data_IF_879239116634
#
_entry.id   IF_879239116634
#
_cell.length_a   1.000
_cell.length_b   1.000
_cell.length_c   1.000
_cell.angle_alpha   90.00
_cell.angle_beta   90.00
_cell.angle_gamma   90.00
#
_symmetry.space_group_name_H-M   'P 1'
#
loop_
_entity.id
_entity.type
_entity.pdbx_description
1 polymer ?
#
# COMPACT_ATOMS: atom_id res chain seq x y z
N UNK A 1 9.44 20.88 -14.41
CA UNK A 1 9.36 20.09 -13.18
C UNK A 1 8.94 19.11 -13.32
N UNK A 2 9.73 18.29 -12.80
CA UNK A 2 9.53 16.60 -12.43
C UNK A 2 8.50 16.93 -11.33
N UNK A 3 6.94 15.92 -11.69
CA UNK A 3 5.90 16.48 -10.71
C UNK A 3 6.65 15.61 -9.15
N UNK A 4 6.65 15.87 -8.21
CA UNK A 4 6.53 14.68 -6.70
C UNK A 4 5.77 14.04 -6.31
N UNK A 5 6.13 13.18 -6.08
CA UNK A 5 4.94 11.43 -5.58
C UNK A 5 5.37 11.76 -4.47
N UNK A 6 4.32 12.33 -3.53
CA UNK A 6 4.15 12.53 -1.98
C UNK A 6 3.65 11.45 -0.98
N UNK A 7 4.17 11.01 -0.32
CA UNK A 7 4.02 10.12 0.92
C UNK A 7 2.53 10.22 0.69
N UNK A 8 1.57 10.65 0.68
CA UNK A 8 0.52 10.29 0.69
C UNK A 8 -0.70 9.52 0.09
N UNK A 9 0.11 9.53 -1.20
CA UNK A 9 0.30 8.81 -2.70
C UNK A 9 0.43 7.13 -2.60
N UNK A 10 1.29 6.74 -1.48
CA UNK A 10 1.33 5.31 -0.86
C UNK A 10 0.65 4.79 0.24
N UNK A 11 0.55 5.91 0.98
CA UNK A 11 -0.91 5.74 2.02
C UNK A 11 -2.32 5.41 1.29
N UNK A 12 -2.55 6.50 -0.03
CA UNK A 12 -4.27 6.52 -0.31
C UNK A 12 -3.94 4.94 -0.78
N UNK A 13 -2.67 4.16 -1.46
CA UNK A 13 -3.40 3.06 -2.21
C UNK A 13 -3.56 1.60 -0.99
N UNK A 14 -3.37 2.03 0.12
CA UNK A 14 -4.28 1.08 1.08
C UNK A 14 -6.03 1.39 1.40
N UNK A 15 -6.53 2.64 1.26
CA UNK A 15 -7.56 3.23 1.91
C UNK A 15 -8.65 2.70 0.80
N UNK A 16 -7.87 3.04 -0.91
CA UNK A 16 -8.97 2.74 -2.03
C UNK A 16 -9.24 0.88 -1.90
N UNK A 17 -8.17 -0.07 -1.54
CA UNK A 17 -8.65 -1.26 -1.12
C UNK A 17 -9.39 -1.78 -0.49
N UNK A 18 -9.18 -1.14 0.79
CA UNK A 18 -10.57 -1.36 1.70
C UNK A 18 -11.74 -0.50 1.57
N UNK A 19 -11.83 0.24 0.53
CA UNK A 19 -13.02 1.07 0.03
C UNK A 19 -13.55 0.07 -1.42
N UNK A 20 -13.01 -0.70 -1.52
CA UNK A 20 -13.76 -1.63 -2.61
C UNK A 20 -14.80 -2.54 -1.92
N UNK A 21 -14.46 -2.85 -0.84
CA UNK A 21 -15.56 -4.00 0.23
C UNK A 21 -17.09 -3.56 -0.46
N UNK A 22 -18.15 -4.46 -0.60
CA UNK A 22 -19.29 -4.66 -0.84
C UNK A 22 -19.91 -4.66 -0.06
N UNK A 23 -20.38 -4.93 1.23
CA UNK A 23 -21.27 -5.12 1.80
C UNK A 23 -22.13 -4.25 2.18
N UNK A 24 -23.36 -5.10 2.60
CA UNK A 24 -24.59 -3.91 3.17
C UNK A 24 -24.41 -3.45 4.51
N UNK A 25 -23.28 -4.35 5.17
CA UNK A 25 -23.68 -4.43 7.06
C UNK A 25 -22.22 -3.23 7.56
N UNK A 26 -21.28 -3.27 6.16
CA UNK A 26 -20.32 -2.95 6.46
C UNK A 26 -19.58 -1.95 5.52
N UNK A 27 -18.83 -0.67 6.20
CA UNK A 27 -18.40 -0.45 5.01
C UNK A 27 -16.84 0.39 5.66
N UNK A 28 -15.74 0.33 5.22
CA UNK A 28 -14.07 0.06 5.36
C UNK A 28 -13.46 1.32 4.97
N UNK A 29 -12.96 2.01 5.52
CA UNK A 29 -12.07 2.87 5.14
C UNK A 29 -11.06 3.11 6.10
N UNK A 30 -10.05 3.99 6.06
CA UNK A 30 -8.60 3.99 6.99
C UNK A 30 -8.58 5.72 6.99
N UNK A 31 -8.23 5.84 7.91
CA UNK A 31 -7.69 7.43 7.94
C UNK A 31 -6.22 7.72 8.77
N UNK A 32 -5.06 8.56 8.54
CA UNK A 32 -3.61 8.40 9.24
C UNK A 32 -4.05 9.80 10.09
N UNK A 33 -3.70 10.05 11.35
CA UNK A 33 -3.53 10.16 12.22
C UNK A 33 -2.47 11.17 12.58
N UNK A 34 -1.50 10.13 12.01
CA UNK A 34 0.29 10.06 12.62
C UNK A 34 1.07 10.22 11.30
N UNK A 35 2.27 10.20 11.39
CA UNK A 35 3.02 10.23 10.24
C UNK A 35 4.34 10.24 11.18
N UNK A 36 5.10 9.47 11.17
CA UNK A 36 6.82 9.88 11.63
C UNK A 36 7.44 9.04 10.53
N UNK A 37 8.43 9.87 10.19
CA UNK A 37 9.48 9.66 9.24
C UNK A 37 11.18 8.98 10.39
N UNK A 38 11.73 8.13 10.18
CA UNK A 38 12.76 7.77 10.79
C UNK A 38 13.90 8.33 10.14
N UNK A 39 14.39 8.76 10.58
CA UNK A 39 15.65 9.96 9.69
C UNK A 39 17.25 9.56 10.24
N UNK A 40 16.95 8.61 11.40
CA UNK A 40 18.44 8.39 12.36
C UNK A 40 18.34 7.58 12.59
N UNK A 41 20.01 6.74 12.74
CA UNK A 41 19.86 5.37 12.92
C UNK A 41 19.34 4.92 14.22
N UNK A 42 19.72 5.60 15.51
CA UNK A 42 18.72 5.72 17.22
C UNK A 42 17.17 5.72 16.92
N UNK A 43 16.68 6.12 15.74
CA UNK A 43 15.65 6.10 15.91
C UNK A 43 14.85 4.79 15.49
N UNK A 44 15.48 3.92 14.67
CA UNK A 44 15.46 2.86 14.31
C UNK A 44 15.93 1.50 14.60
N UNK A 45 16.81 1.64 15.71
CA UNK A 45 17.44 0.72 16.43
C UNK A 45 16.80 -0.46 16.66
N UNK A 46 15.84 -0.47 16.95
CA UNK A 46 14.41 -1.53 17.25
C UNK A 46 14.98 -2.50 15.96
N UNK A 47 14.60 -2.37 14.81
CA UNK A 47 14.72 -3.38 13.32
C UNK A 47 16.39 -3.31 13.35
N UNK A 48 17.20 -2.37 13.73
CA UNK A 48 18.75 -2.31 13.07
C UNK A 48 19.12 -3.43 13.67
N UNK A 49 18.99 -3.59 15.10
CA UNK A 49 19.82 -4.59 15.95
C UNK A 49 19.39 -6.01 15.37
N UNK A 50 18.20 -6.58 14.93
CA UNK A 50 17.81 -7.55 14.51
C UNK A 50 17.96 -8.24 13.47
N UNK A 51 19.11 -7.40 12.32
CA UNK A 51 19.42 -7.60 10.91
C UNK A 51 20.77 -8.19 11.16
N UNK A 52 20.29 -9.78 10.35
CA UNK A 52 21.56 -10.49 10.24
C UNK A 52 21.68 -11.03 8.64
N UNK A 53 22.58 -10.65 8.12
CA UNK A 53 22.85 -10.69 6.57
C UNK A 53 22.26 -10.42 5.64
N UNK A 54 21.64 -9.00 6.27
CA UNK A 54 21.02 -7.95 5.39
C UNK A 54 19.44 -8.18 5.37
N UNK A 55 18.84 -9.42 6.44
CA UNK A 55 17.22 -9.52 6.57
C UNK A 55 17.16 -9.30 7.97
N UNK A 56 15.80 -9.19 8.81
CA UNK A 56 15.59 -9.87 9.67
C UNK A 56 14.18 -10.65 9.97
N UNK A 57 13.80 -11.17 11.11
CA UNK A 57 12.90 -12.16 10.91
C UNK A 57 11.96 -11.10 11.77
N UNK A 58 10.65 -11.79 10.94
CA UNK A 58 9.68 -10.41 10.62
C UNK A 58 8.43 -10.89 12.29
N UNK A 59 8.51 -11.95 12.24
CA UNK A 59 8.19 -11.61 13.84
C UNK A 59 8.64 -11.26 15.40
N UNK A 60 10.13 -11.33 15.23
CA UNK A 60 11.22 -10.41 16.20
C UNK A 60 10.50 -8.89 15.78
N UNK A 61 11.00 -8.90 14.31
CA UNK A 61 10.47 -7.44 13.95
C UNK A 61 9.28 -6.97 14.97
N UNK A 62 7.94 -7.75 14.61
CA UNK A 62 6.40 -6.89 15.16
C UNK A 62 6.55 -6.40 16.67
N UNK A 63 7.31 -7.77 17.15
CA UNK A 63 7.72 -7.81 18.84
C UNK A 63 8.31 -6.76 19.00
N UNK A 64 9.75 -6.13 18.43
CA UNK A 64 10.20 -4.82 18.52
C UNK A 64 9.70 -3.70 18.07
N UNK A 65 9.16 -3.67 17.53
CA UNK A 65 8.34 -2.62 16.33
C UNK A 65 6.99 -2.52 17.72
N UNK A 66 6.50 -3.31 18.15
CA UNK A 66 5.11 -3.07 19.22
C UNK A 66 5.94 -2.46 20.64
N UNK A 67 7.12 -3.44 20.31
CA UNK A 67 7.58 -2.56 22.03
C UNK A 67 8.54 -0.97 21.78
N UNK A 68 8.91 -0.65 21.03
CA UNK A 68 8.77 0.83 20.21
C UNK A 68 7.78 1.66 20.52
N UNK A 69 6.67 1.47 19.50
CA UNK A 69 5.19 2.19 19.75
C UNK A 69 4.94 2.50 21.15
N UNK A 70 5.08 1.63 22.33
CA UNK A 70 4.41 1.93 23.56
C UNK A 70 5.28 2.46 24.44
N UNK A 71 6.69 2.57 24.01
CA UNK A 71 7.66 3.55 24.81
C UNK A 71 6.93 4.94 24.38
N UNK A 72 6.24 5.84 25.55
CA UNK A 72 6.12 7.01 25.51
C UNK A 72 7.39 8.10 25.19
N UNK A 73 7.96 7.82 25.31
CA UNK A 73 9.19 8.60 24.56
C UNK A 73 9.55 8.86 23.01
N UNK A 74 8.93 7.72 22.06
CA UNK A 74 8.64 8.07 21.18
C UNK A 74 7.73 8.65 20.00
N UNK A 75 6.99 8.97 21.68
CA UNK A 75 6.02 10.20 21.12
C UNK A 75 4.73 9.92 20.15
N UNK A 76 5.17 8.74 19.51
CA UNK A 76 3.26 7.96 19.36
C UNK A 76 2.11 8.29 19.70
N UNK A 77 0.85 8.35 19.21
CA UNK A 77 -0.10 8.56 19.61
C UNK A 77 -1.00 7.30 20.01
N UNK A 78 -2.18 7.56 20.34
CA UNK A 78 -2.81 6.11 20.48
C UNK A 78 -3.35 6.04 19.06
N UNK A 79 -3.46 4.58 18.39
CA UNK A 79 -4.02 4.28 17.05
C UNK A 79 -4.91 3.20 17.38
N UNK A 80 -6.22 2.66 15.90
CA UNK A 80 -6.28 1.29 16.07
C UNK A 80 -5.42 0.78 15.40
N UNK A 81 -4.34 0.98 14.44
CA UNK A 81 -3.55 0.17 13.83
C UNK A 81 -2.02 0.66 13.81
N UNK A 82 -0.88 0.40 13.64
CA UNK A 82 0.38 0.92 13.36
C UNK A 82 0.69 0.15 12.22
N UNK A 83 1.51 0.60 11.34
CA UNK A 83 2.29 -0.04 10.16
C UNK A 83 3.34 0.93 9.78
N UNK A 84 4.71 0.04 10.02
CA UNK A 84 5.98 0.51 9.94
C UNK A 84 6.23 -0.07 8.64
N UNK A 85 6.84 0.31 7.59
CA UNK A 85 7.47 0.77 6.13
C UNK A 85 8.82 0.76 6.41
N UNK A 86 9.72 0.16 6.34
CA UNK A 86 11.38 -0.56 5.90
C UNK A 86 11.59 -0.42 4.71
N UNK A 87 13.28 0.01 4.90
CA UNK A 87 13.92 -0.31 3.52
C UNK A 87 14.49 -1.53 3.30
N UNK A 88 14.85 -2.52 4.94
CA UNK A 88 15.02 -3.45 4.97
C UNK A 88 14.20 -4.71 4.53
N UNK A 89 14.97 -6.04 4.47
CA UNK A 89 14.15 -7.03 3.99
C UNK A 89 13.47 -7.89 4.88
N UNK A 90 12.34 -8.62 4.72
CA UNK A 90 12.05 -9.43 5.85
C UNK A 90 12.17 -10.71 5.67
N UNK A 91 12.62 -11.94 6.13
CA UNK A 91 12.80 -12.95 6.02
C UNK A 91 11.98 -13.61 5.48
N UNK A 92 11.83 -13.67 4.08
CA UNK A 92 10.78 -15.08 3.27
C UNK A 92 9.61 -14.63 3.55
N UNK A 93 9.21 -12.93 3.39
CA UNK A 93 7.91 -12.53 3.55
C UNK A 93 8.18 -10.92 2.48
N UNK A 94 6.89 -10.57 2.37
CA UNK A 94 7.25 -8.69 1.65
C UNK A 94 6.41 -8.13 3.05
N UNK A 95 5.46 -8.53 4.07
CA UNK A 95 4.99 -8.02 5.32
C UNK A 95 5.00 -9.24 6.03
N UNK A 96 4.41 -7.99 7.37
CA UNK A 96 4.18 -9.45 8.43
C UNK A 96 2.98 -8.75 9.50
N UNK A 97 2.10 -9.55 9.91
CA UNK A 97 1.15 -8.70 11.01
C UNK A 97 0.79 -10.12 12.07
N UNK A 98 0.00 -9.31 12.66
CA UNK A 98 -0.43 -10.48 13.99
C UNK A 98 -2.20 -10.20 13.34
N UNK A 99 -2.89 -11.63 13.74
CA UNK A 99 -3.90 -11.93 12.75
C UNK A 99 -4.62 -11.53 14.69
N UNK A 100 -5.80 -10.72 14.52
CA UNK A 100 -7.24 -10.47 14.92
C UNK A 100 -6.49 -9.66 16.74
N UNK A 101 -5.74 -8.17 15.83
CA UNK A 101 -5.05 -7.23 16.82
C UNK A 101 -5.50 -5.69 16.70
N UNK A 102 -6.55 -5.60 15.48
CA UNK A 102 -6.81 -4.28 15.87
C UNK A 102 -7.27 -3.79 16.82
N UNK A 103 -7.34 -2.39 17.22
CA UNK A 103 -7.99 -2.16 18.48
C UNK A 103 -7.13 -2.55 20.00
N UNK A 104 -6.21 -3.00 19.63
CA UNK A 104 -4.93 -3.55 20.90
C UNK A 104 -3.43 -3.05 20.29
N UNK A 105 -3.01 -3.73 22.22
CA UNK A 105 -1.50 -3.49 21.73
C UNK A 105 -0.81 -3.57 20.82
N UNK A 106 -1.28 -5.34 20.17
CA UNK A 106 -0.46 -5.80 19.49
C UNK A 106 -0.96 -5.13 17.64
N UNK A 107 -1.72 -4.31 17.36
CA UNK A 107 -2.33 -3.91 16.45
C UNK A 107 -1.40 -3.46 15.56
N UNK A 108 -0.31 -3.75 15.36
CA UNK A 108 0.87 -3.54 14.31
C UNK A 108 1.28 -4.29 13.26
N UNK A 109 1.96 -3.87 12.05
CA UNK A 109 2.04 -4.49 11.19
C UNK A 109 3.47 -3.90 10.33
N UNK A 110 4.49 -4.48 9.58
CA UNK A 110 5.61 -4.28 8.87
C UNK A 110 5.50 -4.58 7.37
N UNK A 111 5.95 -3.76 6.55
CA UNK A 111 5.42 -4.05 5.30
C UNK A 111 7.27 -3.31 4.69
N UNK A 112 8.02 -4.41 3.65
CA UNK A 112 8.86 -3.90 3.14
C UNK A 112 8.35 -2.73 1.66
N UNK A 113 9.38 -1.52 1.95
CA UNK A 113 8.89 -0.49 1.20
C UNK A 113 9.60 -0.91 -0.17
N UNK A 114 9.02 -1.83 -1.78
CA UNK A 114 9.76 -1.49 -2.94
C UNK A 114 9.47 -0.39 -3.84
N UNK A 115 8.77 0.63 -2.92
CA UNK A 115 9.08 2.06 -3.72
C UNK A 115 7.86 2.14 -4.93
N UNK A 116 7.22 1.19 -4.77
CA UNK A 116 6.11 0.86 -5.79
C UNK A 116 4.49 0.84 -5.30
N UNK A 117 3.44 1.03 -6.35
CA UNK A 117 2.25 1.07 -5.78
C UNK A 117 1.88 -0.54 -4.95
N UNK A 118 2.71 -1.49 -5.42
CA UNK A 118 2.38 -3.34 -5.01
C UNK A 118 2.47 -2.74 -3.29
N UNK A 119 3.42 -1.88 -2.79
CA UNK A 119 3.43 -1.50 -1.11
C UNK A 119 2.35 -1.37 -0.51
N UNK A 120 1.18 -0.82 -1.08
CA UNK A 120 -0.19 -0.44 -0.98
C UNK A 120 -1.08 -1.58 -1.07
N UNK A 121 -0.43 -2.65 -1.78
CA UNK A 121 -1.40 -4.41 -1.99
C UNK A 121 -0.74 -4.65 -0.39
N UNK A 122 0.50 -4.72 -0.51
CA UNK A 122 1.43 -5.57 1.05
C UNK A 122 0.91 -4.97 1.64
N UNK A 123 0.41 -3.84 2.60
CA UNK A 123 0.24 -2.98 3.89
C UNK A 123 -1.23 -3.28 3.96
N UNK A 124 -2.30 -3.86 2.92
CA UNK A 124 -3.95 -3.43 3.22
C UNK A 124 -3.77 -4.57 3.35
N UNK A 125 -2.82 -6.03 3.02
CA UNK A 125 -2.98 -7.24 3.19
C UNK A 125 -2.32 -7.48 4.42
N UNK A 126 -1.65 -7.22 5.22
CA UNK A 126 -1.51 -6.76 6.18
C UNK A 126 -2.36 -6.47 7.28
N UNK A 127 -3.20 -5.13 7.07
CA UNK A 127 -4.17 -4.59 7.79
C UNK A 127 -4.91 -5.67 8.07
N UNK A 128 -5.23 -6.77 6.80
CA UNK A 128 -6.20 -7.41 6.65
C UNK A 128 -6.07 -8.86 7.88
N UNK A 129 -5.05 -9.19 7.87
CA UNK A 129 -4.50 -10.06 9.03
C UNK A 129 -4.95 -9.16 10.54
N UNK A 130 -4.51 -8.29 10.78
CA UNK A 130 -4.85 -7.45 12.03
C UNK A 130 -6.43 -7.03 12.28
N UNK A 131 -7.44 -7.04 10.99
CA UNK A 131 -8.74 -7.30 10.99
C UNK A 131 -9.20 -8.97 10.94
N UNK A 132 -8.77 -9.81 11.27
CA UNK A 132 -9.18 -11.40 11.28
C UNK A 132 -8.64 -12.07 10.06
N UNK A 133 -8.33 -11.50 8.49
CA UNK A 133 -8.45 -11.98 7.26
C UNK A 133 -7.88 -12.99 7.42
N UNK A 134 -7.81 -14.34 7.01
CA UNK A 134 -6.82 -15.02 6.97
C UNK A 134 -6.01 -15.68 5.28
N UNK A 135 -5.12 -15.71 5.47
CA UNK A 135 -4.76 -15.84 3.76
C UNK A 135 -6.20 -16.87 2.52
N UNK A 136 -6.21 -16.65 1.55
CA UNK A 136 -7.36 -17.35 0.60
C UNK A 136 -7.02 -18.55 0.74
N UNK A 137 -6.45 -19.47 0.51
CA UNK A 137 -6.02 -20.60 0.85
C UNK A 137 -6.28 -21.20 2.02
N UNK A 138 -5.95 -20.06 2.97
CA UNK A 138 -6.73 -21.15 4.08
C UNK A 138 -8.04 -20.87 4.76
N UNK A 139 -8.72 -21.19 3.28
CA UNK A 139 -10.24 -21.04 3.66
C UNK A 139 -11.14 -21.86 2.98
N UNK A 140 -12.07 -22.48 3.42
CA UNK A 140 -12.70 -23.87 2.37
C UNK A 140 -13.55 -23.09 1.05
N UNK A 141 -13.41 -22.28 0.78
CA UNK A 141 -14.26 -21.67 -0.31
C UNK A 141 -13.54 -20.14 -1.38
N UNK A 142 -12.42 -19.54 -1.05
CA UNK A 142 -11.87 -18.79 -1.67
C UNK A 142 -10.19 -19.52 -2.10
N UNK A 143 -9.55 -18.96 -2.77
CA UNK A 143 -8.27 -19.82 -3.00
C UNK A 143 -7.30 -18.08 -3.35
N UNK A 144 -5.79 -18.48 -3.21
CA UNK A 144 -4.93 -17.41 -3.82
C UNK A 144 -4.58 -17.54 -5.35
N UNK A 145 -5.08 -18.40 -6.18
CA UNK A 145 -5.07 -18.44 -7.39
C UNK A 145 -6.23 -17.42 -7.90
N UNK A 146 -7.02 -16.85 -7.56
CA UNK A 146 -8.03 -15.27 -8.06
C UNK A 146 -7.12 -14.51 -7.44
N UNK A 147 -5.66 -14.18 -6.78
CA UNK A 147 -4.84 -13.08 -6.88
C UNK A 147 -5.74 -11.98 -6.15
N UNK A 148 -7.03 -12.26 -5.28
CA UNK A 148 -7.55 -10.77 -4.23
C UNK A 148 -6.23 -10.39 -3.17
N UNK A 149 -6.80 -9.85 -2.47
CA UNK A 149 -5.46 -8.93 -1.60
C UNK A 149 -5.06 -9.84 -0.78
N UNK A 150 -5.37 -10.70 -0.29
CA UNK A 150 -5.36 -11.96 0.79
C UNK A 150 -4.76 -13.19 0.19
N UNK A 151 -4.20 -12.97 -1.37
CA UNK A 151 -3.23 -14.48 -2.06
C UNK A 151 -2.25 -14.09 -0.73
N UNK A 152 -1.41 -15.42 -0.77
CA UNK A 152 -0.41 -15.91 0.14
C UNK A 152 0.85 -15.28 -0.62
N UNK A 153 0.61 -14.77 -2.12
CA UNK A 153 1.99 -14.55 -2.77
C UNK A 153 1.16 -14.01 -3.70
N UNK A 154 1.83 -12.69 -3.64
CA UNK A 154 1.49 -11.28 -4.39
C UNK A 154 1.92 -11.88 -5.67
N UNK A 155 1.00 -11.47 -6.50
CA UNK A 155 0.84 -11.70 -8.09
C UNK A 155 0.50 -10.55 -8.84
N UNK A 156 1.04 -10.23 -9.99
CA UNK A 156 0.44 -8.95 -10.69
C UNK A 156 -0.10 -9.71 -11.99
N UNK A 157 -1.62 -9.26 -12.20
CA UNK A 157 -2.56 -9.96 -13.32
C UNK A 157 -2.39 -9.57 -14.35
N UNK A 158 -1.19 -9.32 -14.90
CA UNK A 158 -0.97 -8.76 -16.47
C UNK A 158 -2.76 -9.16 -17.12
N UNK A 159 -2.51 -10.24 -18.06
CA UNK A 159 -3.38 -10.43 -18.57
C UNK A 159 -4.32 -11.77 -18.12
N UNK A 160 -4.82 -11.51 -16.86
CA UNK A 160 -5.54 -12.87 -16.43
C UNK A 160 -7.29 -12.68 -16.33
N UNK A 161 -8.08 -13.21 -16.15
CA UNK A 161 -9.03 -12.90 -15.56
C UNK A 161 -9.97 -12.45 -14.30
N UNK A 162 -8.39 -12.45 -13.58
CA UNK A 162 -8.28 -11.68 -11.95
C UNK A 162 -7.92 -10.55 -12.13
N UNK A 163 -8.04 -9.51 -13.63
CA UNK A 163 -7.44 -8.17 -13.31
C UNK A 163 -8.44 -7.27 -12.00
N UNK A 164 -7.75 -6.52 -11.92
CA UNK A 164 -8.73 -5.70 -10.12
C UNK A 164 -8.94 -6.43 -8.95
N UNK A 165 -8.63 -7.51 -8.84
CA UNK A 165 -8.49 -8.82 -7.62
C UNK A 165 -7.56 -8.40 -6.78
N UNK A 166 -6.18 -7.88 -7.37
CA UNK A 166 -5.14 -7.09 -6.25
C UNK A 166 -5.71 -6.02 -5.63
N UNK A 167 -6.86 -5.33 -5.78
CA UNK A 167 -7.40 -4.31 -5.40
C UNK A 167 -8.68 -4.75 -4.63
N UNK A 168 -8.63 -5.93 -4.59
CA UNK A 168 -10.46 -6.03 -4.10
C UNK A 168 -10.33 -7.26 -3.02
N UNK A 169 -10.79 -7.37 -1.86
CA UNK A 169 -10.87 -8.45 -0.84
C UNK A 169 -12.02 -9.53 -1.12
N UNK A 170 -11.35 -10.94 -1.20
CA UNK A 170 -12.60 -11.82 -1.54
C UNK A 170 -13.79 -12.12 -0.66
N UNK A 171 -14.81 -12.64 -0.69
CA UNK A 171 -15.54 -12.70 -0.19
C UNK A 171 -15.75 -13.60 1.13
N UNK A 172 -14.70 -14.25 1.58
CA UNK A 172 -13.78 -15.32 2.56
C UNK A 172 -13.44 -14.00 3.46
N UNK A 173 -12.33 -13.10 2.83
CA UNK A 173 -11.97 -11.94 3.37
C UNK A 173 -12.60 -11.00 4.55
N UNK A 174 -14.24 -10.49 3.11
CA UNK A 174 -14.80 -9.62 3.74
C UNK A 174 -15.68 -10.40 4.78
N UNK A 175 -16.31 -11.74 4.58
CA UNK A 175 -17.00 -12.50 6.20
C UNK A 175 -16.11 -12.31 7.39
N UNK A 176 -14.83 -12.62 7.31
CA UNK A 176 -13.97 -12.47 8.49
C UNK A 176 -13.52 -11.15 9.33
N UNK A 177 -13.52 -9.98 8.54
CA UNK A 177 -13.05 -8.41 8.80
C UNK A 177 -14.49 -8.09 9.56
N UNK A 178 -15.95 -8.46 8.88
CA UNK A 178 -17.05 -8.06 9.24
C UNK A 178 -17.27 -8.83 10.77
N UNK A 179 -17.20 -10.31 10.75
CA UNK A 179 -16.76 -10.31 12.25
C UNK A 179 -16.51 -9.78 13.23
N UNK A 180 -14.87 -9.47 12.48
CA UNK A 180 -13.97 -9.13 13.74
C UNK A 180 -15.01 -7.74 14.25
N UNK A 181 -15.00 -7.40 12.97
CA UNK A 181 -15.29 -5.86 13.41
C UNK A 181 -16.47 -5.30 14.51
N UNK A 182 -17.51 -6.53 14.04
CA UNK A 182 -18.30 -6.85 15.26
C UNK A 182 -17.99 -7.12 16.23
N UNK A 183 -17.03 -7.29 17.19
CA UNK A 183 -16.11 -7.87 18.40
C UNK A 183 -15.54 -6.46 18.70
N UNK A 184 -15.29 -5.45 18.00
CA UNK A 184 -14.44 -4.45 18.54
C UNK A 184 -15.25 -2.58 18.40
N UNK A 185 -15.12 -1.76 19.41
CA UNK A 185 -16.03 -0.50 18.78
C UNK A 185 -15.31 0.79 18.66
N UNK A 186 -13.75 0.46 18.49
CA UNK A 186 -13.09 1.74 18.20
C UNK A 186 -12.43 1.99 17.20
N UNK A 187 -13.00 1.10 16.28
CA UNK A 187 -13.18 1.49 14.32
C UNK A 187 -14.51 2.21 13.90
N UNK A 188 -15.57 2.05 14.99
CA UNK A 188 -16.67 2.78 14.79
C UNK A 188 -16.44 4.32 14.82
N UNK A 189 -17.78 4.65 13.29
CA UNK A 189 -17.58 5.98 13.47
C UNK A 189 -17.86 6.83 14.50
N UNK A 190 -18.36 7.00 15.72
CA UNK A 190 -18.19 7.46 16.88
C UNK A 190 -17.22 7.19 17.59
N UNK A 191 -16.17 6.69 16.94
CA UNK A 191 -15.12 6.70 18.17
C UNK A 191 -13.74 6.88 16.98
N UNK A 192 -13.50 6.73 15.86
CA UNK A 192 -12.67 7.02 14.88
C UNK A 192 -13.00 8.60 14.86
N UNK A 193 -11.90 9.51 14.97
CA UNK A 193 -12.10 10.62 14.52
C UNK A 193 -12.01 10.96 12.80
N UNK A 194 -12.91 12.21 12.71
CA UNK A 194 -12.60 13.13 11.43
C UNK A 194 -11.32 13.14 10.74
N UNK A 195 -10.11 13.34 11.67
CA UNK A 195 -8.87 13.88 11.34
C UNK A 195 -7.95 12.97 10.71
N UNK A 196 -7.79 13.36 9.58
CA UNK A 196 -6.60 12.80 8.27
C UNK A 196 -5.50 13.56 7.95
N UNK A 197 -4.22 13.46 8.66
CA UNK A 197 -3.05 14.07 8.74
C UNK A 197 -2.90 14.41 6.85
N UNK A 198 -3.19 12.45 6.70
CA UNK A 198 -2.35 12.42 5.35
C UNK A 198 -3.50 12.31 4.34
N UNK A 199 -4.54 13.15 3.63
CA UNK A 199 -5.36 13.28 2.93
C UNK A 199 -4.80 12.62 1.19
N UNK A 200 -5.99 11.94 0.95
CA UNK A 200 -5.00 11.14 -1.09
C UNK A 200 -4.84 12.30 -1.37
N UNK A 201 -4.10 12.21 -2.23
CA UNK A 201 -3.61 13.76 -3.40
C UNK A 201 -4.60 13.66 -4.34
N UNK A 202 -4.90 15.05 -4.71
CA UNK A 202 -5.92 15.76 -5.92
C UNK A 202 -5.56 16.35 -6.90
N UNK A 203 -6.76 16.45 -8.21
CA UNK A 203 -5.88 17.20 -9.50
C UNK A 203 -4.40 16.09 -9.90
N UNK A 204 -3.34 17.33 -10.05
CA UNK A 204 -2.04 17.15 -10.72
C UNK A 204 -1.08 16.56 -9.81
N UNK A 205 -1.42 16.61 -8.34
CA UNK A 205 -0.61 15.77 -7.40
C UNK A 205 -0.77 14.04 -7.59
N UNK A 206 -2.34 13.68 -7.88
CA UNK A 206 -2.19 12.31 -7.78
C UNK A 206 -1.10 11.89 -8.30
N UNK A 207 -0.72 10.45 -7.94
CA UNK A 207 0.32 9.75 -7.81
C UNK A 207 0.72 9.67 -9.51
N UNK A 208 -0.24 8.29 -9.89
CA UNK A 208 0.11 8.36 -11.59
C UNK A 208 0.47 9.64 -12.66
N UNK A 209 -0.51 10.60 -12.38
CA UNK A 209 -0.52 12.23 -12.75
C UNK A 209 1.06 12.77 -12.62
N UNK A 210 1.17 12.94 -11.10
CA UNK A 210 2.91 13.23 -10.48
C UNK A 210 3.62 12.16 -11.21
N UNK A 211 3.90 11.19 -11.15
CA UNK A 211 5.12 10.03 -11.99
C UNK A 211 4.42 9.42 -12.33
N UNK A 212 5.30 10.02 -13.92
CA UNK A 212 4.76 9.43 -15.66
C UNK A 212 5.30 7.48 -15.34
N UNK A 213 5.25 6.85 -16.32
CA UNK A 213 5.49 5.62 -16.50
C UNK A 213 7.13 5.09 -16.38
N UNK A 214 7.87 6.09 -17.35
CA UNK A 214 9.46 5.91 -17.01
C UNK A 214 9.60 6.20 -15.91
N UNK A 215 8.91 7.17 -15.02
CA UNK A 215 10.01 7.82 -13.75
C UNK A 215 9.37 6.65 -12.87
N UNK A 216 8.19 6.10 -12.98
CA UNK A 216 7.92 5.38 -11.69
C UNK A 216 8.13 3.95 -11.95
N UNK A 217 9.72 3.44 -13.32
CA UNK A 217 10.36 2.64 -13.31
C UNK A 217 11.87 2.91 -12.60
N UNK A 218 11.57 4.11 -12.58
CA UNK A 218 13.44 4.41 -12.27
C UNK A 218 13.20 4.42 -10.57
N UNK A 219 12.09 4.67 -9.75
CA UNK A 219 11.79 4.98 -8.67
C UNK A 219 11.53 3.59 -8.22
N UNK A 220 11.01 2.51 -8.52
CA UNK A 220 11.02 1.12 -8.30
C UNK A 220 12.34 0.68 -8.45
N UNK A 221 13.40 0.68 -9.67
CA UNK A 221 14.62 0.34 -9.46
C UNK A 221 15.47 1.12 -8.67
N UNK A 222 14.79 2.07 -8.20
CA UNK A 222 15.91 3.20 -7.50
C UNK A 222 17.13 3.82 -8.79
N UNK A 223 17.04 3.28 -9.88
CA UNK A 223 18.06 3.62 -10.82
C UNK A 223 17.16 4.65 -12.29
N UNK A 224 18.54 5.68 -12.70
CA UNK A 224 17.90 6.14 -13.49
C UNK A 224 18.03 5.95 -14.94
N UNK A 225 18.44 4.86 -15.54
CA UNK A 225 18.59 3.78 -16.45
C UNK A 225 16.98 2.87 -16.72
N UNK A 226 16.66 2.92 -15.21
CA UNK A 226 15.35 2.36 -16.19
C UNK A 226 14.21 3.33 -16.67
N UNK A 227 13.36 2.29 -17.38
CA UNK A 227 12.23 3.02 -18.31
C UNK A 227 11.11 1.76 -18.45
N UNK A 228 10.27 2.29 -19.27
CA UNK A 228 8.27 1.82 -19.41
C UNK A 228 9.38 1.10 -20.81
N UNK A 229 8.41 -0.15 -20.65
CA UNK A 229 9.02 -1.32 -21.59
C UNK A 229 7.72 -1.15 -22.82
N UNK A 230 7.49 -0.44 -23.56
CA UNK A 230 6.48 -0.09 -24.65
C UNK A 230 6.41 -1.13 -25.15
N UNK A 231 7.27 -1.89 -25.87
CA UNK A 231 7.21 -3.24 -26.80
C UNK A 231 6.76 -4.42 -26.15
N UNK A 232 7.49 -4.55 -24.92
CA UNK A 232 7.26 -5.88 -23.93
C UNK A 232 5.28 -5.45 -23.77
N UNK A 233 4.51 -4.20 -23.32
CA UNK A 233 3.82 -4.11 -23.06
C UNK A 233 2.71 -3.68 -24.09
N UNK A 234 3.09 -4.02 -25.98
CA UNK A 234 2.23 -3.91 -26.66
C UNK A 234 2.22 -5.72 -26.48
N UNK A 235 3.25 -6.60 -26.80
CA UNK A 235 3.11 -7.86 -26.79
C UNK A 235 2.40 -8.68 -25.67
N UNK A 236 2.18 -7.86 -24.41
CA UNK A 236 0.90 -8.06 -23.44
C UNK A 236 -0.51 -7.42 -23.38
N UNK A 237 -0.78 -7.12 -24.46
CA UNK A 237 -2.04 -6.52 -24.43
C UNK A 237 -2.27 -5.08 -24.47
N UNK A 238 -0.94 -4.41 -24.21
CA UNK A 238 -0.91 -2.72 -24.57
C UNK A 238 -1.60 -2.58 -23.31
N UNK A 239 -2.13 -0.64 -24.00
CA UNK A 239 -2.72 -0.22 -23.28
C UNK A 239 -3.82 -0.25 -22.34
N UNK A 240 -4.58 -1.14 -22.65
CA UNK A 240 -5.56 -2.01 -21.75
C UNK A 240 -5.32 -2.68 -20.95
N UNK A 241 -4.03 -3.66 -21.19
CA UNK A 241 -3.65 -4.53 -20.12
C UNK A 241 -2.93 -4.03 -18.93
N UNK A 242 -2.33 -2.09 -19.43
CA UNK A 242 -1.17 -1.84 -18.53
C UNK A 242 -1.66 -1.57 -17.09
N UNK A 243 -3.04 -0.86 -16.66
CA UNK A 243 -3.70 -0.50 -15.68
C UNK A 243 -3.43 -2.12 -14.35
N UNK A 244 -2.94 -3.30 -14.91
CA UNK A 244 -3.13 -4.20 -14.13
C UNK A 244 -1.54 -4.82 -13.27
N UNK A 245 -0.70 -4.40 -14.72
CA UNK A 245 0.39 -4.53 -14.73
C UNK A 245 1.50 -3.92 -15.58
N UNK A 246 2.26 -2.66 -15.30
CA UNK A 246 3.22 -2.52 -16.89
C UNK A 246 4.60 -2.98 -16.50
N UNK A 247 5.30 -2.54 -17.53
CA UNK A 247 6.44 -3.47 -17.57
C UNK A 247 7.72 -2.20 -17.29
N UNK A 248 9.05 -2.84 -16.63
CA UNK A 248 10.11 -1.70 -16.86
C UNK A 248 11.21 -2.63 -17.03
N UNK A 249 12.41 -1.38 -17.12
CA UNK A 249 13.75 -2.42 -18.28
C UNK A 249 14.55 -2.75 -16.86
N UNK A 250 14.82 -3.76 -16.46
CA UNK A 250 15.85 -3.70 -15.70
C UNK A 250 17.60 -3.14 -15.90
N UNK A 251 17.59 -2.29 -14.76
CA UNK A 251 19.12 -1.20 -14.95
C UNK A 251 20.23 -2.18 -15.50
N UNK A 252 20.34 -3.76 -15.46
CA UNK A 252 21.41 -4.33 -15.24
C UNK A 252 21.26 -4.98 -16.84
N UNK A 253 20.50 -5.34 -17.02
CA UNK A 253 19.78 -5.91 -18.34
C UNK A 253 18.51 -5.21 -19.28
N UNK A 254 19.18 -4.15 -19.94
CA UNK A 254 17.94 -3.28 -20.33
C UNK A 254 17.37 -4.37 -21.50
N UNK A 255 17.17 -5.28 -21.41
CA UNK A 255 16.53 -6.35 -22.56
C UNK A 255 15.78 -7.29 -22.05
N UNK A 256 15.77 -7.33 -20.88
CA UNK A 256 14.79 -7.87 -19.94
C UNK A 256 13.42 -6.93 -19.33
N UNK A 257 12.84 -6.89 -19.42
CA UNK A 257 11.99 -6.07 -18.52
C UNK A 257 10.69 -7.44 -17.48
N UNK A 258 10.82 -6.22 -16.24
CA UNK A 258 9.54 -6.89 -15.16
C UNK A 258 8.63 -6.27 -14.68
N UNK A 259 7.73 -7.19 -13.99
CA UNK A 259 6.68 -6.54 -14.00
C UNK A 259 6.04 -5.44 -12.43
N UNK A 260 5.86 -3.96 -12.92
CA UNK A 260 5.38 -3.74 -11.70
C UNK A 260 3.98 -2.92 -11.55
N UNK A 261 3.28 -3.34 -10.55
CA UNK A 261 2.18 -2.27 -10.16
C UNK A 261 1.66 -1.34 -10.77
N UNK A 262 1.59 -0.49 -11.69
CA UNK A 262 1.21 1.34 -11.86
C UNK A 262 0.80 1.54 -10.80
N UNK A 263 1.15 3.21 -10.65
CA UNK A 263 -0.02 3.96 -9.66
C UNK A 263 -1.05 4.33 -10.02
N UNK A 264 -2.29 4.50 -8.75
CA UNK A 264 -3.13 5.23 -9.50
C UNK A 264 -3.46 6.38 -10.40
N UNK A 265 -4.30 6.66 -11.68
CA UNK A 265 -4.45 7.70 -12.07
C UNK A 265 -3.05 7.62 -13.47
N UNK A 266 -2.07 6.61 -13.78
CA UNK A 266 -0.82 6.30 -14.88
C UNK A 266 -2.01 6.43 -16.27
N UNK A 267 -1.09 7.17 -16.79
CA UNK A 267 -2.10 7.51 -18.16
C UNK A 267 -2.29 6.12 -18.44
N UNK A 268 -3.15 5.64 -19.21
CA UNK A 268 -2.97 4.12 -19.90
C UNK A 268 -3.45 4.28 -21.17
N UNK A 269 -3.85 5.30 -21.93
CA UNK A 269 -4.00 5.83 -23.18
C UNK A 269 -4.43 7.32 -23.46
N UNK A 270 -5.24 7.77 -24.59
CA UNK A 270 -5.78 9.33 -25.09
C UNK A 270 -7.21 9.59 -24.12
N UNK A 271 -6.85 10.03 -22.87
CA UNK A 271 -7.80 10.51 -22.08
C UNK A 271 -8.41 9.43 -21.26
N UNK A 272 -7.37 9.07 -20.68
CA UNK A 272 -7.95 7.31 -19.78
C UNK A 272 -6.36 7.21 -18.80
N UNK A 273 -6.49 7.02 -18.07
CA UNK A 273 -6.13 6.19 -17.10
C UNK A 273 -5.97 5.20 -15.81
N UNK A 274 -5.65 4.57 -15.11
CA UNK A 274 -5.25 3.39 -14.45
C UNK A 274 -6.31 3.91 -13.57
N UNK A 275 -7.31 2.98 -13.22
CA UNK A 275 -7.96 2.98 -11.88
C UNK A 275 -8.11 1.69 -11.38
N UNK A 276 -8.18 1.09 -9.96
CA UNK A 276 -8.06 -0.40 -9.59
C UNK A 276 -7.88 -1.95 -10.36
N UNK A 277 -6.95 -1.39 -11.13
CA UNK A 277 -6.58 -2.07 -12.37
C UNK A 277 -7.26 -2.42 -13.39
N UNK A 278 -7.88 -1.09 -13.39
CA UNK A 278 -8.49 -0.87 -15.38
C UNK A 278 -8.47 0.02 -15.88
N UNK A 279 -8.09 0.14 -17.09
CA UNK A 279 -7.42 1.88 -17.85
C UNK A 279 -9.63 2.34 -18.05
N UNK A 280 -9.56 3.02 -17.57
CA UNK A 280 -10.68 4.08 -17.40
C UNK A 280 -10.68 5.70 -18.42
N UNK A 281 -11.60 5.83 -18.78
CA UNK A 281 -12.12 7.10 -19.22
C UNK A 281 -11.45 8.75 -17.96
N UNK A 282 -11.06 9.41 -17.92
CA UNK A 282 -10.99 10.52 -17.08
C UNK A 282 -12.53 10.54 -16.98
N UNK A 283 -12.40 11.57 -15.58
CA UNK A 283 -13.09 11.99 -14.42
C UNK A 283 -14.26 10.82 -14.17
N UNK A 284 -14.01 9.11 -14.45
CA UNK A 284 -15.02 8.05 -14.29
C UNK A 284 -14.26 8.05 -13.12
N UNK A 285 -15.16 8.04 -11.68
CA UNK A 285 -14.49 7.45 -10.63
C UNK A 285 -15.39 6.17 -10.26
N UNK A 286 -14.86 5.17 -9.64
CA UNK A 286 -15.13 4.25 -9.30
C UNK A 286 -16.28 4.30 -8.37
N UNK A 287 -17.71 3.76 -8.76
CA UNK A 287 -18.98 3.70 -8.08
C UNK A 287 -18.74 3.71 -6.20
N UNK A 288 -17.97 3.57 -5.97
CA UNK A 288 -17.48 3.77 -4.31
C UNK A 288 -16.26 4.59 -3.83
N UNK A 289 -16.75 5.98 -4.85
CA UNK A 289 -15.48 6.79 -4.38
C UNK A 289 -16.29 7.28 -2.66
N UNK A 290 -15.61 8.37 -1.80
CA UNK A 290 -15.65 8.30 -0.85
C UNK A 290 -17.31 9.15 -0.60
N UNK A 291 -18.38 8.90 0.25
CA UNK A 291 -18.75 9.96 0.62
C UNK A 291 -18.31 11.20 0.94
N UNK A 292 -18.44 12.29 -0.49
CA UNK A 292 -17.97 13.51 -0.33
C UNK A 292 -17.10 14.28 0.58
N UNK A 293 -15.84 14.29 0.93
CA UNK A 293 -15.03 15.30 1.68
C UNK A 293 -15.53 16.78 1.29
N UNK A 294 -15.85 17.98 1.66
CA UNK A 294 -15.97 18.90 1.11
C UNK A 294 -14.36 19.03 1.18
N UNK A 295 -14.30 20.72 0.38
CA UNK A 295 -12.40 20.74 -0.08
C UNK A 295 -11.66 20.92 1.15
N UNK A 296 -10.86 19.82 1.64
CA UNK A 296 -9.81 20.31 2.82
C UNK A 296 -8.64 20.99 1.87
N UNK A 297 -8.57 21.98 3.29
CA UNK A 297 -7.43 22.87 2.47
C UNK A 297 -6.22 22.39 2.71
N UNK A 298 -5.37 22.56 1.37
CA UNK A 298 -3.71 21.69 1.58
C UNK A 298 -3.62 21.73 2.99
N UNK A 299 -3.07 21.21 3.45
CA UNK A 299 -1.97 21.00 4.67
C UNK A 299 -0.71 20.90 3.76
N UNK A 300 0.68 21.34 4.47
CA UNK A 300 1.53 21.20 3.78
C UNK A 300 2.09 19.60 3.07
N UNK A 301 1.70 19.17 2.20
CA UNK A 301 1.29 17.61 1.91
C UNK A 301 3.52 17.52 1.36
N UNK A 302 4.04 16.70 2.78
CA UNK A 302 5.83 16.36 2.89
C UNK A 302 5.76 15.79 1.38
N UNK A 303 6.66 15.94 0.59
CA UNK A 303 7.92 15.86 -0.87
C UNK A 303 8.35 14.87 -0.43
N UNK A 304 8.45 13.28 -0.41
CA UNK A 304 9.07 12.41 -0.07
C UNK A 304 9.85 11.97 -0.76
N UNK A 305 9.81 12.10 -2.13
CA UNK A 305 10.69 11.53 -3.64
C UNK A 305 12.00 11.48 -2.80
N UNK A 306 12.91 12.95 -2.55
CA UNK A 306 14.21 13.29 -2.58
C UNK A 306 15.03 12.35 -1.65
N UNK A 307 13.77 12.39 -0.53
CA UNK A 307 13.96 11.24 0.71
C UNK A 307 13.92 9.42 0.03
N UNK A 308 13.22 9.12 -0.46
CA UNK A 308 12.85 7.87 -0.64
C UNK A 308 14.06 7.46 -1.97
N UNK A 309 14.38 8.12 -3.16
CA UNK A 309 14.95 8.37 -4.22
C UNK A 309 16.66 8.24 -3.93
N UNK A 310 17.07 8.58 -2.40
CA UNK A 310 18.12 8.46 -2.11
C UNK A 310 18.76 7.90 -0.79
N UNK A 311 17.88 7.12 -0.06
CA UNK A 311 17.72 5.86 0.72
C UNK A 311 18.47 6.33 1.94
N UNK A 312 18.19 7.71 2.27
CA UNK A 312 18.32 8.09 3.35
C UNK A 312 17.36 8.12 4.46
N UNK A 313 16.55 7.30 4.80
CA UNK A 313 15.62 7.07 5.76
C UNK A 313 15.50 5.68 5.85
N UNK A 314 15.29 5.21 7.16
CA UNK A 314 15.95 3.80 7.34
C UNK A 314 14.17 3.50 7.94
N UNK A 315 13.27 3.86 7.86
CA UNK A 315 11.74 3.41 8.66
C UNK A 315 10.97 4.97 8.87
N UNK A 316 9.45 4.37 8.24
CA UNK A 316 8.75 5.10 8.35
C UNK A 316 7.63 4.65 9.15
N UNK A 317 6.74 5.43 10.10
CA UNK A 317 5.78 4.90 10.86
C UNK A 317 4.23 5.71 10.36
N UNK A 318 3.28 4.81 10.21
CA UNK A 318 1.55 5.57 10.10
C UNK A 318 1.13 4.98 10.97
N UNK A 319 0.20 5.57 11.48
CA UNK A 319 -0.60 5.25 12.45
C UNK A 319 -2.49 5.48 11.81
N UNK A 320 -2.78 4.48 12.09
CA UNK A 320 -4.50 4.36 11.38
C UNK A 320 -5.59 4.01 12.36
N UNK A 321 -6.79 5.53 12.37
CA UNK A 321 -7.63 5.03 13.03
C UNK A 321 -9.39 4.81 11.76
#
# INVERSE_FOLDING_TARGET
MVGTLKFSSFISQIDIRYRTISDSDIAVGTRVIHLKILTTDSEDDFIEDLISSGTFDGGAGLNAFRTWIMDPSNGIPNADHYMYFTGFDIRSASGVAYQDRVCTASGVSISENTFSAGVGTVAAHELGHSLSASHDSSTLSCSDSTGHIMTAIFSIPVTSSNRGNPWKFSSCSISSIKSYLGTVSCTQPGNTGTTDTLPPPTGNDRAGIALDRDNQCKQYFRDSSSSYCSGVQNQNGGESNLCSGMFCSRPSNPSICETVLPLEYTTCGSGKWCRLGFCVDEGVEPTNAPPGEGPSTPQNIFDCIPFLLRGDWIGLLTCFR
#
